data_IF_495818816857
#
_entry.id   IF_495818816857
#
_cell.length_a   1.000
_cell.length_b   1.000
_cell.length_c   1.000
_cell.angle_alpha   90.00
_cell.angle_beta   90.00
_cell.angle_gamma   90.00
#
_symmetry.space_group_name_H-M   'P 1'
#
loop_
_entity.id
_entity.type
_entity.pdbx_description
1 polymer ?
#
# COMPACT_ATOMS: atom_id res chain seq x y z
N UNK A 1 12.64 20.74 -30.32
CA UNK A 1 11.06 20.52 -28.73
C UNK A 1 11.53 19.06 -28.71
N UNK A 2 12.56 19.09 -28.02
CA UNK A 2 12.06 16.76 -27.58
C UNK A 2 11.02 16.94 -27.33
N UNK A 3 9.92 16.29 -27.36
CA UNK A 3 8.23 15.27 -27.07
C UNK A 3 8.93 14.48 -25.83
N UNK A 4 8.96 14.97 -24.75
CA UNK A 4 9.28 13.71 -23.68
C UNK A 4 8.41 12.59 -24.04
N UNK A 5 7.83 11.09 -24.00
CA UNK A 5 7.17 10.34 -24.34
C UNK A 5 7.02 10.31 -22.76
N UNK A 6 5.41 9.66 -22.33
CA UNK A 6 5.09 9.43 -21.25
C UNK A 6 6.51 7.96 -20.51
N UNK A 7 6.67 7.88 -19.23
CA UNK A 7 7.66 7.70 -18.66
C UNK A 7 6.88 6.07 -18.77
N UNK A 8 7.38 4.94 -18.97
CA UNK A 8 7.25 3.34 -18.98
C UNK A 8 6.95 3.49 -17.95
N UNK A 9 5.17 2.86 -17.56
CA UNK A 9 4.83 2.58 -16.10
C UNK A 9 6.01 1.48 -15.82
N UNK A 10 6.71 1.29 -14.29
CA UNK A 10 6.94 0.61 -13.59
C UNK A 10 6.30 -0.60 -13.34
N UNK A 11 5.91 -1.68 -14.14
CA UNK A 11 4.63 -2.47 -13.85
C UNK A 11 4.95 -3.41 -12.74
N UNK A 12 6.26 -3.98 -12.10
CA UNK A 12 7.04 -4.32 -11.09
C UNK A 12 6.55 -6.20 -11.13
N UNK A 13 6.76 -6.69 -12.47
CA UNK A 13 6.34 -7.68 -13.04
C UNK A 13 6.62 -8.76 -11.96
N UNK A 14 5.41 -9.48 -12.00
CA UNK A 14 5.50 -10.81 -11.64
C UNK A 14 5.85 -10.90 -9.65
N UNK A 15 6.80 -11.51 -9.26
CA UNK A 15 7.03 -11.35 -7.84
C UNK A 15 7.68 -9.92 -7.19
N UNK A 16 7.74 -9.30 -8.25
CA UNK A 16 8.82 -7.50 -7.97
C UNK A 16 7.74 -7.28 -7.27
N UNK A 17 6.37 -6.92 -7.70
CA UNK A 17 5.14 -6.58 -6.34
C UNK A 17 4.60 -6.63 -5.75
N UNK A 18 5.20 -8.37 -5.11
CA UNK A 18 4.88 -8.45 -3.66
C UNK A 18 5.78 -7.89 -2.98
N UNK A 19 7.46 -7.75 -3.42
CA UNK A 19 8.29 -7.38 -2.87
C UNK A 19 8.17 -5.79 -2.08
N UNK A 20 7.82 -4.91 -3.32
CA UNK A 20 7.76 -3.58 -3.52
C UNK A 20 6.54 -3.52 -2.81
N UNK A 21 5.32 -4.53 -2.54
CA UNK A 21 4.38 -3.64 -1.65
C UNK A 21 4.51 -3.88 -0.19
N UNK A 22 5.18 -5.09 0.22
CA UNK A 22 5.54 -5.61 1.55
C UNK A 22 6.58 -4.25 2.43
N UNK A 23 7.56 -3.52 1.66
CA UNK A 23 8.04 -2.56 1.41
C UNK A 23 7.64 -1.43 1.83
N UNK A 24 6.77 -0.94 1.28
CA UNK A 24 5.79 0.01 1.26
C UNK A 24 5.15 0.23 2.33
N UNK A 25 4.22 -1.26 2.79
CA UNK A 25 3.65 -1.56 3.51
C UNK A 25 4.60 -1.29 5.18
N UNK A 26 5.77 -1.61 5.34
CA UNK A 26 6.54 -1.36 5.89
C UNK A 26 6.77 0.07 6.78
N UNK A 27 7.33 0.45 5.26
CA UNK A 27 7.08 1.88 5.21
C UNK A 27 6.02 2.69 6.26
N UNK A 28 5.21 2.63 5.66
CA UNK A 28 3.86 3.33 6.26
C UNK A 28 3.53 2.61 7.56
N UNK A 29 3.69 1.53 7.89
CA UNK A 29 3.37 1.26 9.19
C UNK A 29 4.24 1.78 10.00
N UNK A 30 6.23 1.78 9.92
CA UNK A 30 6.82 2.75 10.67
C UNK A 30 6.32 3.74 10.68
N UNK A 31 5.48 4.65 9.90
CA UNK A 31 4.98 6.18 10.18
C UNK A 31 3.92 6.80 10.91
N UNK A 32 3.23 5.17 11.16
CA UNK A 32 1.85 5.34 12.18
C UNK A 32 2.55 4.88 13.50
N UNK A 33 3.47 4.63 13.56
CA UNK A 33 4.32 4.35 15.09
C UNK A 33 4.22 6.06 15.40
N UNK A 34 4.67 6.76 14.71
CA UNK A 34 4.89 8.36 14.92
C UNK A 34 4.80 8.90 14.44
N UNK A 35 3.37 9.43 13.88
CA UNK A 35 2.76 9.88 12.64
C UNK A 35 3.02 10.81 11.89
N UNK A 36 2.83 12.16 12.95
CA UNK A 36 3.54 13.44 12.71
C UNK A 36 3.21 14.11 11.69
N UNK A 37 3.66 14.73 11.05
CA UNK A 37 3.57 14.99 9.51
C UNK A 37 3.61 14.08 8.23
N UNK A 38 4.08 13.28 8.76
CA UNK A 38 4.13 12.07 7.86
C UNK A 38 2.60 11.06 7.50
N UNK A 39 1.79 11.02 8.25
CA UNK A 39 0.02 10.91 8.39
C UNK A 39 -0.26 10.65 6.90
N UNK A 40 0.10 11.62 6.28
CA UNK A 40 -0.90 11.96 4.75
C UNK A 40 0.32 10.39 3.83
N UNK A 41 1.48 10.76 4.01
CA UNK A 41 2.49 9.81 3.00
C UNK A 41 1.67 8.45 3.58
N UNK A 42 1.43 7.76 5.03
CA UNK A 42 0.93 6.78 5.07
C UNK A 42 -0.12 6.22 4.69
N UNK A 43 -1.31 6.74 4.47
CA UNK A 43 -2.13 7.05 4.08
C UNK A 43 -2.30 6.69 2.72
N UNK A 44 -1.65 7.34 1.86
CA UNK A 44 -1.53 7.27 0.43
C UNK A 44 -0.42 6.03 -0.25
N UNK A 45 0.24 6.07 0.62
CA UNK A 45 0.91 4.45 0.64
C UNK A 45 -0.16 3.20 0.41
N UNK A 46 -0.85 3.38 1.70
CA UNK A 46 -1.55 2.17 1.84
C UNK A 46 -2.63 1.97 0.84
N UNK A 47 -3.13 3.38 0.51
CA UNK A 47 -4.11 3.30 -1.08
C UNK A 47 -3.52 3.00 -2.53
N UNK A 48 -1.93 3.59 -2.15
CA UNK A 48 -1.17 2.80 -3.71
C UNK A 48 -0.86 1.34 -3.84
N UNK A 49 -0.61 0.78 -2.96
CA UNK A 49 -0.47 -0.39 -2.97
C UNK A 49 -1.67 -1.13 -3.23
N UNK A 50 -2.92 -0.67 -2.49
CA UNK A 50 -4.33 -1.60 -2.90
C UNK A 50 -4.36 -1.28 -4.53
N UNK A 51 -4.43 -0.38 -4.89
CA UNK A 51 -4.67 0.01 -6.75
C UNK A 51 -3.74 -0.51 -7.28
N UNK A 52 -2.12 -0.51 -6.77
CA UNK A 52 -1.41 -1.18 -7.73
C UNK A 52 -2.06 -2.77 -7.89
N UNK A 53 -2.12 -3.38 -6.62
CA UNK A 53 -2.62 -4.99 -6.80
C UNK A 53 -3.99 -4.82 -7.20
N UNK A 54 -4.53 -4.48 -7.07
CA UNK A 54 -6.26 -4.33 -7.92
C UNK A 54 -5.99 -4.51 -9.22
N UNK A 55 -4.97 -3.96 -10.12
CA UNK A 55 -5.19 -2.79 -11.35
C UNK A 55 -4.05 -4.52 -11.97
N UNK A 56 -3.24 -5.17 -10.99
CA UNK A 56 -2.32 -6.13 -11.25
C UNK A 56 -2.92 -7.56 -11.25
N UNK A 57 -4.06 -8.18 -10.34
CA UNK A 57 -4.95 -9.20 -9.97
C UNK A 57 -5.74 -8.90 -9.05
N UNK A 58 -6.74 -8.16 -9.16
CA UNK A 58 -7.80 -8.12 -8.06
C UNK A 58 -8.83 -9.84 -7.56
N UNK A 59 -8.66 -10.46 -8.61
CA UNK A 59 -9.21 -11.74 -7.62
C UNK A 59 -7.89 -12.72 -6.83
N UNK A 60 -6.29 -12.42 -7.17
CA UNK A 60 -5.88 -13.32 -6.49
C UNK A 60 -5.96 -12.09 -4.91
N UNK A 61 -5.47 -10.76 -5.05
CA UNK A 61 -5.44 -10.51 -3.77
C UNK A 61 -6.80 -9.67 -3.05
N UNK A 62 -7.76 -9.86 -3.32
CA UNK A 62 -8.83 -9.17 -2.96
C UNK A 62 -9.47 -8.88 -1.79
N UNK A 63 -8.83 -10.10 -0.61
CA UNK A 63 -8.81 -10.13 0.78
C UNK A 63 -7.45 -8.88 1.05
N UNK A 64 -6.30 -8.64 0.54
CA UNK A 64 -5.52 -8.01 0.82
C UNK A 64 -5.99 -6.44 0.66
N UNK A 65 -6.30 -6.45 -0.46
CA UNK A 65 -7.06 -5.07 -0.77
C UNK A 65 -8.01 -4.47 0.33
N UNK A 66 -8.84 -5.64 0.40
CA UNK A 66 -10.43 -4.96 1.60
C UNK A 66 -10.14 -4.81 2.67
N UNK A 67 -8.43 -5.93 3.14
CA UNK A 67 -7.53 -5.46 4.80
C UNK A 67 -7.00 -3.85 4.24
N UNK A 68 -6.23 -3.85 3.32
CA UNK A 68 -5.23 -1.99 3.29
C UNK A 68 -6.75 -1.33 2.93
N UNK A 69 -7.89 -1.28 2.56
CA UNK A 69 -8.85 -0.40 2.16
C UNK A 69 -9.01 0.27 3.46
N UNK A 70 -9.42 -1.24 4.61
CA UNK A 70 -9.83 -0.69 6.09
C UNK A 70 -8.66 -0.33 7.02
N UNK A 71 -7.39 -0.62 6.20
CA UNK A 71 -6.42 0.05 7.10
C UNK A 71 -5.73 1.53 6.55
N UNK A 72 -6.44 2.04 5.83
CA UNK A 72 -6.37 3.19 5.02
C UNK A 72 -7.79 3.75 6.22
N UNK A 73 -8.75 3.50 6.04
CA UNK A 73 -10.14 4.58 6.94
C UNK A 73 -10.03 4.44 8.36
N UNK A 74 -8.88 3.75 8.87
CA UNK A 74 -8.46 3.75 10.02
C UNK A 74 -7.51 4.77 10.35
N UNK A 75 -6.41 4.63 9.82
CA UNK A 75 -5.40 5.70 9.84
C UNK A 75 -5.89 7.43 9.50
N UNK A 76 -6.93 7.38 8.41
CA UNK A 76 -7.95 8.58 8.45
C UNK A 76 -8.64 8.78 9.90
N UNK A 77 -8.94 7.85 10.04
CA UNK A 77 -9.91 8.01 11.58
C UNK A 77 -8.27 8.31 12.72
N UNK A 78 -7.56 8.05 12.78
CA UNK A 78 -6.39 8.45 13.83
C UNK A 78 -6.39 7.25 14.68
N UNK A 79 -7.10 5.79 14.14
CA UNK A 79 -7.40 4.83 14.70
C UNK A 79 -6.09 3.68 14.32
N UNK A 80 -4.31 4.60 15.00
CA UNK A 80 -3.07 3.59 14.64
C UNK A 80 -2.94 2.33 14.67
N UNK A 81 -3.51 2.14 15.92
CA UNK A 81 -3.08 0.66 16.21
C UNK A 81 -3.78 -0.38 15.63
N UNK A 82 -4.63 -0.08 15.10
CA UNK A 82 -6.05 -0.69 14.28
C UNK A 82 -5.47 -0.87 12.54
N UNK A 83 -5.51 0.44 11.95
CA UNK A 83 -4.34 0.61 10.76
C UNK A 83 -3.38 -0.61 11.16
N UNK A 84 -2.10 -0.36 11.69
CA UNK A 84 -0.85 -1.10 12.09
C UNK A 84 -1.11 -2.44 11.73
N UNK A 85 -2.18 -3.00 12.75
CA UNK A 85 -2.52 -4.36 12.64
C UNK A 85 -3.08 -4.94 11.42
N UNK A 86 -3.90 -4.15 10.83
CA UNK A 86 -4.72 -4.39 9.25
C UNK A 86 -3.03 -4.41 8.14
N UNK A 87 -2.28 -3.96 8.00
CA UNK A 87 -1.17 -3.63 7.26
C UNK A 87 -0.55 -5.05 7.74
N UNK A 88 -0.15 -5.45 8.96
CA UNK A 88 1.07 -6.54 9.28
C UNK A 88 -0.20 -7.89 8.38
N UNK A 89 -1.63 -7.99 8.78
CA UNK A 89 -2.37 -8.83 8.27
C UNK A 89 -2.38 -8.79 6.81
N UNK A 90 -2.20 -7.79 5.84
CA UNK A 90 -2.04 -7.64 4.20
C UNK A 90 -0.48 -8.09 4.43
N UNK A 91 0.16 -7.86 5.22
CA UNK A 91 1.56 -8.14 4.71
C UNK A 91 1.91 -9.98 4.60
N UNK A 92 1.43 -10.22 5.73
CA UNK A 92 1.01 -11.54 5.86
C UNK A 92 0.86 -12.68 4.75
N UNK A 93 -0.17 -12.03 4.18
CA UNK A 93 -1.24 -12.56 3.02
C UNK A 93 -0.89 -12.47 1.33
N UNK A 94 0.11 -11.51 1.29
CA UNK A 94 0.75 -11.02 0.22
C UNK A 94 1.85 -12.05 -0.16
N UNK A 95 1.24 -13.26 -1.15
CA UNK A 95 1.75 -14.53 -1.77
C UNK A 95 1.95 -14.10 -3.34
#
# INVERSE_FOLDING_TARGET
MEVLRPKELDMHPGDEIVTWAREQLSIAGSILDNPGGGLLFATQTIGQVGAALQERDNARWREVIQALERAEDAAVRREFTTSRRLIDEAGARLR
#
